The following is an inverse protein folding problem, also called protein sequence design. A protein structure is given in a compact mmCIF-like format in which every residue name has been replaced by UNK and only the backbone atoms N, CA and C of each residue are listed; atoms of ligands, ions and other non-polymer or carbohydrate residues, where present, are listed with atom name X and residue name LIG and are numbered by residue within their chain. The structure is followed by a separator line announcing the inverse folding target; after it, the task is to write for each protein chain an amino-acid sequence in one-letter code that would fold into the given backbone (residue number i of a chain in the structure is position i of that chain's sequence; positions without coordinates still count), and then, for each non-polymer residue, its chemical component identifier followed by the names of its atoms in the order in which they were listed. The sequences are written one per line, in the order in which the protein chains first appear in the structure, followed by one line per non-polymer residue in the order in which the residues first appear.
data_IF_719475406164
#
_entry.id   IF_719475406164
#
_cell.length_a   1.000
_cell.length_b   1.000
_cell.length_c   1.000
_cell.angle_alpha   90.00
_cell.angle_beta   90.00
_cell.angle_gamma   90.00
#
_symmetry.space_group_name_H-M   'P 1'
#
loop_
_entity.id
_entity.type
_entity.pdbx_description
1 polymer ?
#
# COMPACT_ATOMS: atom_id res chain seq x y z
N UNK A 1 -10.20 -26.83 6.47
CA UNK A 1 -9.40 -25.58 5.94
C UNK A 1 -9.83 -24.25 6.97
N UNK A 2 -8.61 -23.47 7.19
CA UNK A 2 -8.85 -22.73 8.13
C UNK A 2 -9.97 -21.66 8.07
N UNK A 3 -10.96 -21.05 8.56
CA UNK A 3 -11.65 -19.73 8.87
C UNK A 3 -11.63 -18.87 8.73
N UNK A 4 -10.03 -18.29 9.22
CA UNK A 4 -9.14 -17.49 8.82
C UNK A 4 -9.12 -17.04 7.13
N UNK A 5 -8.82 -18.10 6.55
CA UNK A 5 -8.49 -18.11 4.90
C UNK A 5 -9.80 -17.98 4.25
N UNK A 6 -10.99 -18.84 4.72
CA UNK A 6 -12.15 -18.70 4.31
C UNK A 6 -12.63 -16.89 4.09
N UNK A 7 -12.17 -16.23 4.74
CA UNK A 7 -12.34 -15.05 5.34
C UNK A 7 -12.06 -13.86 4.27
N UNK A 8 -11.06 -14.31 4.30
CA UNK A 8 -9.83 -13.75 3.25
C UNK A 8 -10.23 -13.75 1.59
N UNK A 9 -10.82 -15.01 1.25
CA UNK A 9 -11.06 -15.22 0.20
C UNK A 9 -12.24 -14.43 0.23
N UNK A 10 -13.82 -14.44 0.89
CA UNK A 10 -14.65 -14.01 0.65
C UNK A 10 -14.45 -12.70 0.35
N UNK A 11 -13.62 -11.49 1.31
CA UNK A 11 -13.38 -10.63 0.90
C UNK A 11 -12.81 -10.08 -0.12
N UNK A 12 -11.71 -10.91 -0.61
CA UNK A 12 -11.33 -10.64 -2.00
C UNK A 12 -12.45 -10.56 -3.05
N UNK A 13 -13.25 -11.77 -2.95
CA UNK A 13 -14.47 -11.29 -4.21
C UNK A 13 -14.99 -10.36 -4.17
N UNK A 14 -15.64 -10.01 -2.59
CA UNK A 14 -16.64 -8.89 -2.85
C UNK A 14 -15.39 -7.66 -3.63
N UNK A 15 -14.28 -7.40 -3.14
CA UNK A 15 -13.31 -6.78 -4.52
C UNK A 15 -13.77 -7.00 -5.85
N UNK A 16 -13.81 -8.02 -6.11
CA UNK A 16 -14.13 -8.38 -7.74
C UNK A 16 -15.58 -7.98 -7.92
N UNK A 17 -16.56 -8.06 -7.25
CA UNK A 17 -18.15 -8.16 -7.28
C UNK A 17 -18.24 -6.38 -7.64
N UNK A 18 -17.63 -5.70 -6.87
CA UNK A 18 -17.35 -4.33 -6.83
C UNK A 18 -16.59 -3.24 -8.03
N UNK A 19 -15.95 -4.48 -8.93
CA UNK A 19 -15.14 -4.03 -9.91
C UNK A 19 -14.07 -3.72 -9.72
N UNK A 20 -13.03 -3.68 -8.05
CA UNK A 20 -11.75 -3.64 -7.75
C UNK A 20 -11.24 -4.57 -7.44
N UNK A 21 -10.07 -4.69 -8.81
CA UNK A 21 -9.33 -5.98 -8.74
C UNK A 21 -8.55 -6.03 -7.86
N UNK A 22 -8.59 -6.89 -6.92
CA UNK A 22 -7.38 -7.41 -5.58
C UNK A 22 -5.86 -7.65 -5.99
N UNK A 23 -5.63 -8.42 -7.20
CA UNK A 23 -4.72 -8.77 -7.81
C UNK A 23 -4.27 -7.83 -8.91
N UNK A 24 -3.90 -6.56 -9.21
CA UNK A 24 -4.10 -5.33 -10.66
C UNK A 24 -2.50 -6.37 -11.28
N UNK A 25 -2.69 -5.84 -12.75
CA UNK A 25 -1.56 -6.35 -13.15
C UNK A 25 -0.32 -5.00 -12.96
N UNK A 26 -1.00 -4.06 -12.76
CA UNK A 26 0.42 -3.19 -12.84
C UNK A 26 -0.01 -1.91 -11.94
N UNK A 27 0.95 -1.54 -11.04
CA UNK A 27 0.79 -0.39 -10.42
C UNK A 27 2.02 0.42 -10.22
N UNK A 28 1.93 1.93 -11.25
CA UNK A 28 3.09 2.41 -10.83
C UNK A 28 4.08 3.07 -9.95
N UNK A 29 4.72 2.79 -9.30
CA UNK A 29 5.54 2.75 -8.87
C UNK A 29 6.56 4.11 -9.25
N UNK A 30 6.49 5.53 -8.37
CA UNK A 30 7.48 6.31 -8.51
C UNK A 30 9.00 6.48 -7.46
N UNK A 31 8.44 5.72 -6.48
CA UNK A 31 9.27 5.61 -5.32
C UNK A 31 9.58 5.05 -4.52
N UNK A 32 10.97 4.23 -4.11
CA UNK A 32 11.50 3.12 -3.17
C UNK A 32 11.11 3.86 -1.80
N UNK A 33 10.81 2.97 -0.85
CA UNK A 33 10.69 3.54 0.39
C UNK A 33 12.40 4.04 1.02
N UNK A 34 13.50 2.78 0.78
CA UNK A 34 14.67 2.94 1.28
C UNK A 34 15.03 4.71 0.80
N UNK A 35 14.99 4.87 -0.82
CA UNK A 35 15.36 6.35 -1.44
C UNK A 35 14.50 7.71 -0.76
N UNK A 36 13.41 7.41 -0.77
CA UNK A 36 12.68 8.72 0.08
C UNK A 36 13.05 8.46 1.36
N UNK A 37 13.40 7.55 2.11
CA UNK A 37 13.85 8.14 3.64
C UNK A 37 15.29 8.54 3.72
N UNK A 38 15.86 8.21 2.23
CA UNK A 38 17.59 9.05 2.34
C UNK A 38 17.25 10.07 1.94
N UNK A 39 16.38 10.56 1.38
CA UNK A 39 16.07 12.06 0.52
C UNK A 39 15.71 13.24 1.36
N UNK A 40 14.98 12.40 2.50
CA UNK A 40 13.76 13.56 3.30
C UNK A 40 14.58 12.89 5.04
N UNK A 41 16.22 12.73 5.07
CA UNK A 41 16.52 12.57 6.60
C UNK A 41 16.43 14.08 7.01
N UNK A 42 16.28 15.06 6.54
CA UNK A 42 16.16 16.36 7.17
C UNK A 42 15.06 16.97 7.19
N UNK A 43 14.03 16.67 7.10
CA UNK A 43 12.61 16.97 7.22
C UNK A 43 12.31 17.02 8.94
N UNK A 44 12.16 18.22 8.83
CA UNK A 44 12.18 18.59 10.21
C UNK A 44 10.50 18.12 10.67
N UNK A 45 10.30 17.99 11.79
CA UNK A 45 8.84 17.69 12.53
C UNK A 45 7.74 18.95 12.20
N UNK A 46 6.98 18.11 11.85
CA UNK A 46 5.66 18.82 11.59
C UNK A 46 5.77 19.78 10.51
N UNK A 47 6.90 19.67 9.15
CA UNK A 47 6.92 20.02 8.17
C UNK A 47 6.46 18.86 6.88
N UNK A 48 6.12 19.44 6.04
CA UNK A 48 5.51 18.60 4.78
C UNK A 48 6.71 19.11 3.42
N UNK A 49 6.42 18.32 2.75
CA UNK A 49 6.92 18.73 1.19
C UNK A 49 5.96 18.69 0.00
N UNK A 50 5.37 19.39 -0.74
CA UNK A 50 4.88 19.16 -1.67
C UNK A 50 5.41 18.73 -2.62
N UNK A 51 5.07 17.00 -2.73
CA UNK A 51 5.95 16.05 -3.93
C UNK A 51 4.79 15.00 -3.80
N UNK A 52 4.27 14.30 -5.14
CA UNK A 52 3.56 13.67 -5.56
C UNK A 52 4.32 12.43 -5.70
N UNK A 53 3.96 11.17 -4.67
CA UNK A 53 4.92 9.80 -4.67
C UNK A 53 3.85 9.12 -4.77
N UNK A 54 4.35 7.69 -5.54
CA UNK A 54 3.68 6.73 -5.13
C UNK A 54 4.61 5.26 -5.13
N UNK A 55 3.89 4.57 -3.88
CA UNK A 55 4.76 3.68 -3.12
C UNK A 55 3.86 2.30 -3.23
N UNK A 56 4.86 1.11 -2.89
CA UNK A 56 3.99 -0.32 -2.44
C UNK A 56 4.71 -1.12 -1.23
N UNK A 57 4.14 -1.40 -0.49
CA UNK A 57 4.62 -2.17 0.22
C UNK A 57 3.76 -3.03 0.88
N UNK A 58 4.31 -3.91 2.29
CA UNK A 58 3.40 -4.78 2.91
C UNK A 58 2.84 -4.28 3.97
N UNK A 59 1.61 -4.28 4.24
CA UNK A 59 1.40 -4.04 5.52
C UNK A 59 1.36 -5.03 6.95
N UNK A 60 1.92 -4.81 7.67
CA UNK A 60 3.18 -5.09 8.85
C UNK A 60 1.53 -4.95 10.31
N UNK A 61 0.96 -3.66 10.03
CA UNK A 61 0.53 -3.40 11.39
C UNK A 61 -0.53 -2.00 10.58
N UNK A 62 -1.61 -2.78 11.43
CA UNK A 62 -2.81 -1.67 11.43
C UNK A 62 -3.07 -1.36 12.93
N UNK A 63 -3.63 0.20 13.28
CA UNK A 63 -3.61 0.43 14.39
C UNK A 63 -5.27 1.09 14.22
#
# INVERSE_FOLDING_TARGET
MSELRETRLEKANALKEQGQEPYALRFDLSDRMARLQAEHVDLANGTERDLKVSVAGRVMTRR
#
